data_IF_079943423366
#
_entry.id   IF_079943423366
#
_cell.length_a   1.000
_cell.length_b   1.000
_cell.length_c   1.000
_cell.angle_alpha   90.00
_cell.angle_beta   90.00
_cell.angle_gamma   90.00
#
_symmetry.space_group_name_H-M   'P 1'
#
loop_
_entity.id
_entity.type
_entity.pdbx_description
1 polymer ?
#
# COMPACT_ATOMS: atom_id res chain seq x y z
N UNK A 1 -6.37 -8.21 -16.97
CA UNK A 1 -6.36 -8.15 -15.54
C UNK A 1 -5.53 -7.11 -15.17
N UNK A 2 -5.93 -5.80 -14.19
CA UNK A 2 -5.15 -4.98 -13.32
C UNK A 2 -4.47 -5.31 -12.75
N UNK A 3 -2.92 -4.53 -13.15
CA UNK A 3 -1.94 -5.02 -12.36
C UNK A 3 -1.70 -4.19 -10.94
N UNK A 4 -1.41 -4.70 -9.58
CA UNK A 4 -0.75 -3.39 -8.79
C UNK A 4 0.50 -3.39 -8.50
N UNK A 5 0.93 -1.81 -7.90
CA UNK A 5 2.18 -1.64 -7.59
C UNK A 5 1.95 -1.68 -5.93
N UNK A 6 2.53 -2.41 -5.58
CA UNK A 6 2.47 -1.90 -3.37
C UNK A 6 3.97 -1.06 -3.81
N UNK A 7 3.35 -0.05 -2.78
CA UNK A 7 4.84 1.36 -2.47
C UNK A 7 4.53 1.41 -0.94
N UNK A 8 5.53 0.95 -0.43
CA UNK A 8 6.22 1.49 0.54
C UNK A 8 7.43 2.32 0.64
N UNK A 9 6.77 3.74 1.78
CA UNK A 9 8.29 4.39 1.79
C UNK A 9 8.71 3.88 3.47
N UNK A 10 9.93 3.98 3.52
CA UNK A 10 10.81 3.31 4.35
C UNK A 10 11.87 4.35 5.33
N UNK A 11 12.31 4.26 6.73
CA UNK A 11 12.80 5.28 7.26
C UNK A 11 13.74 4.26 8.53
N UNK A 12 14.41 3.61 8.41
CA UNK A 12 14.78 2.90 9.33
C UNK A 12 14.33 1.74 9.82
N UNK A 13 13.42 1.27 8.85
CA UNK A 13 11.78 0.41 9.42
C UNK A 13 12.06 -1.54 8.98
N UNK A 14 13.63 -1.62 8.94
CA UNK A 14 13.87 -2.64 8.36
C UNK A 14 13.11 -3.87 9.14
N UNK A 15 13.60 -3.52 10.71
CA UNK A 15 12.47 -4.86 11.20
C UNK A 15 11.07 -5.55 11.27
N UNK A 16 10.46 -4.63 10.82
CA UNK A 16 9.24 -4.64 10.21
C UNK A 16 8.89 -4.58 8.83
N UNK A 17 9.71 -4.51 7.81
CA UNK A 17 9.07 -4.46 6.39
C UNK A 17 9.30 -5.93 6.05
N UNK A 18 9.93 -6.51 6.24
CA UNK A 18 9.81 -8.21 5.86
C UNK A 18 8.49 -8.88 6.25
N UNK A 19 7.74 -8.44 7.42
CA UNK A 19 6.20 -8.95 7.68
C UNK A 19 5.22 -8.26 6.66
N UNK A 20 5.55 -7.02 6.73
CA UNK A 20 4.76 -6.04 5.73
C UNK A 20 4.71 -7.08 4.38
N UNK A 21 6.26 -7.05 3.92
CA UNK A 21 6.45 -7.98 2.34
C UNK A 21 5.67 -9.24 2.12
N UNK A 22 5.86 -9.66 3.20
CA UNK A 22 5.68 -11.19 2.72
C UNK A 22 3.92 -11.23 2.45
N UNK A 23 3.29 -10.56 2.92
CA UNK A 23 1.75 -10.72 2.71
C UNK A 23 1.37 -9.83 1.55
N UNK A 24 2.50 -9.30 0.73
CA UNK A 24 2.12 -8.61 -0.62
C UNK A 24 1.81 -9.74 -1.90
N UNK A 25 1.16 -10.99 -1.64
CA UNK A 25 0.91 -11.81 -2.88
C UNK A 25 0.19 -11.38 -3.76
N UNK A 26 -0.91 -10.52 -3.67
CA UNK A 26 -2.03 -10.07 -4.48
C UNK A 26 -1.25 -8.93 -5.79
N UNK A 27 -0.17 -8.09 -4.75
CA UNK A 27 0.76 -6.91 -6.12
C UNK A 27 1.75 -8.28 -6.78
N UNK A 28 1.63 -7.22 -7.89
CA UNK A 28 2.44 -7.73 -8.94
C UNK A 28 4.07 -7.16 -9.13
N UNK A 29 4.01 -5.96 -8.32
CA UNK A 29 5.43 -5.39 -8.37
C UNK A 29 5.54 -4.85 -6.86
N UNK A 30 6.74 -4.61 -6.35
CA UNK A 30 6.69 -3.96 -5.16
C UNK A 30 7.87 -2.72 -5.39
N UNK A 31 7.63 -1.97 -4.57
CA UNK A 31 8.45 -0.71 -4.65
C UNK A 31 8.64 -0.23 -3.63
N UNK A 32 9.92 -0.17 -2.85
CA UNK A 32 10.32 0.19 -1.94
C UNK A 32 10.75 1.46 -1.94
N UNK A 33 10.53 2.83 -1.08
CA UNK A 33 11.39 4.40 -1.12
C UNK A 33 11.89 4.25 0.17
N UNK A 34 13.12 3.99 -0.16
CA UNK A 34 13.80 3.97 0.84
C UNK A 34 14.46 5.48 1.16
N UNK A 35 14.00 6.15 2.40
CA UNK A 35 14.57 7.58 3.32
C UNK A 35 15.63 7.29 3.96
N UNK A 36 16.25 6.26 4.58
CA UNK A 36 16.72 6.16 5.40
C UNK A 36 18.84 5.94 4.78
N UNK A 37 18.91 5.03 3.52
CA UNK A 37 19.68 4.54 2.85
C UNK A 37 20.24 3.48 4.18
N UNK A 38 19.46 3.02 4.05
CA UNK A 38 20.05 1.90 5.13
C UNK A 38 20.51 0.05 4.62
N UNK A 39 21.11 -0.26 4.56
CA UNK A 39 21.98 -1.39 4.12
C UNK A 39 20.87 -2.74 4.30
N UNK A 40 20.43 -2.81 5.84
CA UNK A 40 19.69 -3.85 6.46
C UNK A 40 17.80 -4.16 5.54
N UNK A 41 17.32 -2.74 5.23
CA UNK A 41 16.08 -2.54 4.58
C UNK A 41 16.39 -2.75 2.86
N UNK A 42 17.56 -2.77 2.33
CA UNK A 42 17.55 -2.81 0.62
C UNK A 42 17.89 -4.43 0.78
N UNK A 43 18.58 -4.89 1.50
CA UNK A 43 18.34 -6.86 1.80
C UNK A 43 17.17 -7.27 2.16
N UNK A 44 16.82 -6.82 3.21
CA UNK A 44 15.13 -7.69 3.20
C UNK A 44 14.37 -7.41 2.14
N UNK A 45 14.14 -6.19 1.54
CA UNK A 45 13.55 -5.98 0.46
C UNK A 45 13.63 -6.51 -0.82
N UNK A 46 14.86 -6.69 -1.26
CA UNK A 46 15.70 -7.65 -2.24
C UNK A 46 15.23 -9.47 -1.98
N UNK A 47 15.26 -10.10 -1.09
CA UNK A 47 14.45 -11.54 -0.27
C UNK A 47 13.56 -11.25 -0.71
N UNK A 48 12.49 -10.33 -0.58
CA UNK A 48 11.31 -10.33 -1.20
C UNK A 48 10.78 -10.26 -2.56
N UNK A 49 12.02 -10.29 -3.32
CA UNK A 49 11.87 -9.42 -4.62
C UNK A 49 11.46 -8.05 -5.38
N UNK A 50 11.14 -7.11 -4.15
CA UNK A 50 11.27 -5.62 -3.87
C UNK A 50 12.21 -4.97 -4.69
N UNK A 51 11.66 -4.08 -5.37
CA UNK A 51 12.92 -2.90 -6.19
C UNK A 51 12.95 -1.96 -5.09
N UNK A 52 13.63 -1.39 -4.59
CA UNK A 52 14.36 -0.39 -3.80
C UNK A 52 14.97 0.69 -4.72
N UNK A 53 13.99 1.83 -4.32
CA UNK A 53 14.48 3.52 -4.69
C UNK A 53 14.94 4.09 -3.61
N UNK A 54 16.11 4.51 -4.32
CA UNK A 54 16.73 5.75 -3.13
C UNK A 54 15.75 6.93 -2.97
N UNK A 55 15.39 7.68 -2.01
CA UNK A 55 14.42 8.62 -2.25
C UNK A 55 15.44 10.02 -1.75
N UNK A 56 14.92 11.41 -2.62
CA UNK A 56 15.41 12.84 -2.25
C UNK A 56 15.25 13.01 -1.19
N UNK A 57 15.68 14.19 -0.54
CA UNK A 57 14.85 14.42 0.72
C UNK A 57 13.47 15.16 0.92
N UNK A 58 13.73 16.02 -0.74
CA UNK A 58 12.66 16.65 -1.39
C UNK A 58 11.62 15.93 -2.60
N UNK A 59 11.59 14.84 -1.65
CA UNK A 59 10.66 13.99 -3.17
C UNK A 59 9.11 14.36 -2.81
N UNK A 60 8.53 14.51 -3.33
CA UNK A 60 6.87 13.90 -3.22
C UNK A 60 6.46 12.95 -3.40
N UNK A 61 4.97 12.39 -3.20
CA UNK A 61 4.39 11.35 -3.06
C UNK A 61 3.93 11.13 -4.60
N UNK A 62 3.52 12.39 -5.56
CA UNK A 62 3.60 12.25 -6.40
C UNK A 62 4.51 11.41 -7.34
N UNK A 63 5.34 12.03 -7.28
CA UNK A 63 6.78 11.66 -7.89
C UNK A 63 6.92 10.44 -7.51
N UNK A 64 6.74 9.88 -6.61
CA UNK A 64 6.90 8.53 -6.52
C UNK A 64 6.23 7.65 -7.02
N UNK A 65 5.40 7.96 -7.79
CA UNK A 65 3.71 7.05 -8.53
C UNK A 65 4.66 6.93 -9.47
N UNK A 66 5.96 7.60 -10.12
CA UNK A 66 6.90 7.30 -11.52
C UNK A 66 7.76 6.28 -11.19
N UNK A 67 7.92 5.25 -10.14
CA UNK A 67 8.70 4.91 -10.15
C UNK A 67 7.65 2.86 -10.29
N UNK A 68 6.56 3.27 -10.04
CA UNK A 68 5.87 2.07 -10.49
C UNK A 68 5.52 1.89 -11.86
N UNK A 69 5.67 0.40 -12.13
CA UNK A 69 5.43 0.14 -13.24
C UNK A 69 3.86 0.17 -13.49
N UNK A 70 2.88 -0.38 -12.94
CA UNK A 70 1.30 -0.63 -13.08
C UNK A 70 0.38 0.40 -12.52
N UNK A 71 -0.38 0.05 -13.30
CA UNK A 71 -1.40 1.59 -13.15
C UNK A 71 -2.43 1.42 -11.60
N UNK A 72 -2.05 1.13 -10.83
CA UNK A 72 -3.16 0.89 -9.60
C UNK A 72 -1.90 0.63 -8.93
N UNK A 73 -1.99 1.67 -7.98
CA UNK A 73 -0.79 1.80 -6.64
C UNK A 73 -1.56 1.19 -5.32
N UNK A 74 -1.07 0.49 -4.36
CA UNK A 74 -1.53 0.29 -3.01
C UNK A 74 -0.25 0.49 -2.27
N UNK A 75 -0.80 1.38 -1.05
CA UNK A 75 0.16 2.01 -0.41
C UNK A 75 0.07 1.78 0.61
N UNK A 76 1.15 1.50 1.76
CA UNK A 76 1.48 0.75 2.84
C UNK A 76 2.38 1.52 3.67
N UNK A 77 2.20 1.38 4.68
CA UNK A 77 3.37 1.77 5.92
C UNK A 77 4.06 0.26 6.19
N UNK A 78 5.63 0.05 6.85
CA UNK A 78 6.03 -0.91 7.05
C UNK A 78 5.65 -2.12 7.97
N UNK A 79 4.62 -1.12 9.32
CA UNK A 79 4.33 -1.84 10.08
C UNK A 79 2.80 -2.27 9.98
N UNK A 80 2.74 -2.25 8.42
CA UNK A 80 1.33 -2.76 8.26
C UNK A 80 1.33 -4.28 7.24
N UNK A 81 0.64 -4.81 7.31
CA UNK A 81 0.18 -5.94 6.50
C UNK A 81 -1.08 -6.42 6.25
N UNK A 82 -1.08 -7.26 5.03
CA UNK A 82 -2.44 -7.88 4.58
C UNK A 82 -3.05 -8.66 5.44
N UNK A 83 -4.11 -8.79 5.98
CA UNK A 83 -5.14 -10.09 6.51
C UNK A 83 -5.34 -10.79 4.94
N UNK A 84 -5.66 -12.50 5.62
CA UNK A 84 -6.51 -13.30 4.68
C UNK A 84 -7.45 -12.52 3.37
N UNK A 85 -8.34 -12.51 4.14
CA UNK A 85 -8.91 -11.56 4.17
C UNK A 85 -8.73 -10.48 3.04
N UNK A 86 -8.35 -9.37 3.66
CA UNK A 86 -7.73 -8.13 2.55
C UNK A 86 -6.98 -8.50 1.18
N UNK A 87 -6.17 -9.49 1.05
CA UNK A 87 -5.65 -10.22 0.09
C UNK A 87 -6.66 -11.27 -1.26
N UNK A 88 -7.28 -11.72 -0.02
CA UNK A 88 -8.69 -12.63 -1.18
C UNK A 88 -9.31 -11.37 -1.94
N UNK A 89 -9.34 -10.41 -1.22
CA UNK A 89 -10.30 -9.22 -1.64
C UNK A 89 -9.63 -8.82 -2.77
N UNK A 90 -8.77 -8.78 -2.48
CA UNK A 90 -7.74 -7.92 -3.71
C UNK A 90 -7.81 -8.57 -4.94
N UNK A 91 -7.41 -10.17 -5.02
CA UNK A 91 -7.19 -11.06 -6.05
C UNK A 91 -8.88 -10.72 -6.84
N UNK A 92 -9.39 -10.74 -6.06
CA UNK A 92 -11.08 -10.94 -6.45
C UNK A 92 -11.35 -9.61 -7.55
N UNK A 93 -11.14 -8.35 -6.92
CA UNK A 93 -10.82 -7.07 -7.27
C UNK A 93 -9.98 -7.44 -8.67
N UNK A 94 -9.00 -7.86 -9.08
CA UNK A 94 -8.19 -8.00 -10.17
C UNK A 94 -9.03 -8.92 -11.07
N UNK A 95 -9.52 -9.80 -10.84
CA UNK A 95 -10.58 -10.67 -11.15
C UNK A 95 -11.52 -9.86 -12.24
N UNK A 96 -12.18 -8.87 -11.43
CA UNK A 96 -13.53 -8.93 -12.02
C UNK A 96 -13.53 -7.63 -12.13
N UNK A 97 -12.31 -6.60 -12.19
CA UNK A 97 -12.11 -5.23 -12.84
C UNK A 97 -12.06 -4.86 -14.15
N UNK A 98 -13.32 -4.50 -14.77
CA UNK A 98 -13.21 -3.85 -16.12
C UNK A 98 -13.07 -2.82 -16.02
N UNK A 99 -12.03 -2.16 -17.40
CA UNK A 99 -11.66 -0.75 -17.27
C UNK A 99 -12.63 0.43 -18.39
N UNK A 100 -13.63 -0.88 -18.78
CA UNK A 100 -14.88 0.00 -19.68
C UNK A 100 -16.20 -0.02 -18.88
N UNK A 101 -16.30 -0.44 -17.52
CA UNK A 101 -17.63 -0.43 -17.32
C UNK A 101 -17.86 1.57 -16.60
N UNK A 102 -18.80 1.45 -17.65
CA UNK A 102 -19.08 3.12 -17.97
C UNK A 102 -19.76 3.73 -16.77
N UNK A 103 -19.41 2.94 -15.62
CA UNK A 103 -20.12 3.46 -14.23
C UNK A 103 -19.40 3.65 -13.17
N UNK A 104 -17.86 3.37 -13.11
CA UNK A 104 -17.13 4.11 -12.53
C UNK A 104 -16.58 5.30 -12.54
N UNK A 105 -16.27 6.46 -12.16
CA UNK A 105 -15.14 7.38 -12.68
C UNK A 105 -13.73 6.76 -12.71
N UNK A 106 -12.99 7.56 -13.51
CA UNK A 106 -11.60 7.33 -14.22
C UNK A 106 -10.99 7.71 -12.46
N UNK A 107 -11.63 8.27 -12.05
CA UNK A 107 -10.97 8.51 -10.60
C UNK A 107 -10.69 7.62 -9.02
N UNK A 108 -11.82 6.77 -9.81
CA UNK A 108 -12.27 5.71 -8.14
C UNK A 108 -10.89 5.03 -7.56
N UNK A 109 -11.37 5.51 -6.43
CA UNK A 109 -10.18 4.71 -5.23
C UNK A 109 -10.89 3.56 -4.36
N UNK A 110 -9.96 2.93 -3.92
CA UNK A 110 -10.27 1.71 -2.90
C UNK A 110 -10.06 2.14 -1.74
N UNK A 111 -10.59 2.27 -0.68
CA UNK A 111 -10.54 2.16 0.89
C UNK A 111 -10.50 0.56 1.81
N UNK A 112 -9.73 0.59 2.82
CA UNK A 112 -9.62 -0.38 3.52
C UNK A 112 -9.42 0.19 5.13
N UNK A 113 -10.28 -1.52 5.60
CA UNK A 113 -10.34 -1.00 6.97
C UNK A 113 -8.54 -1.09 8.08
N UNK A 114 -8.91 -0.53 8.82
CA UNK A 114 -7.42 -0.56 9.30
C UNK A 114 -7.91 -1.30 11.00
N UNK A 115 -6.59 -2.23 11.61
CA UNK A 115 -7.15 -3.00 12.34
C UNK A 115 -5.35 -2.55 13.12
N UNK A 116 -5.68 -1.86 14.55
CA UNK A 116 -4.36 -1.11 15.17
C UNK A 116 -3.76 -2.07 16.42
N UNK A 117 -2.61 -2.57 16.56
CA UNK A 117 -2.07 -3.23 17.91
C UNK A 117 -2.03 -1.69 18.40
N UNK A 118 -2.60 -1.68 19.38
CA UNK A 118 -2.76 -0.73 21.16
C UNK A 118 -2.21 -1.50 22.02
N UNK A 119 -1.53 -0.85 23.15
CA UNK A 119 -1.16 -1.45 24.90
C UNK A 119 -2.44 -2.08 25.14
N UNK A 120 -4.04 -1.72 24.88
CA UNK A 120 -5.04 -2.37 25.29
C UNK A 120 -5.45 -3.78 24.10
N UNK A 121 -4.96 -3.73 23.59
CA UNK A 121 -5.00 -4.89 22.07
C UNK A 121 -5.71 -4.09 20.80
N UNK A 122 -6.39 -4.94 19.88
CA UNK A 122 -6.09 -4.54 18.79
C UNK A 122 -7.20 -3.69 19.06
N UNK A 123 -7.86 -2.55 17.94
CA UNK A 123 -8.65 -1.97 18.03
C UNK A 123 -8.74 -1.45 15.65
N UNK A 124 -10.25 -1.80 16.00
CA UNK A 124 -10.73 -1.43 13.84
C UNK A 124 -10.79 -0.13 14.60
N UNK A 125 -10.82 0.80 12.92
CA UNK A 125 -10.69 2.07 12.33
C UNK A 125 -12.25 2.17 12.32
N UNK A 126 -12.61 2.92 13.02
CA UNK A 126 -14.76 3.18 12.28
C UNK A 126 -14.22 3.86 10.72
N UNK A 127 -13.41 4.42 10.25
CA UNK A 127 -13.58 5.12 9.07
C UNK A 127 -12.42 4.07 8.07
N UNK A 128 -12.75 4.38 6.99
CA UNK A 128 -11.74 3.11 6.32
C UNK A 128 -10.93 4.00 5.41
N UNK A 129 -9.45 3.58 5.24
CA UNK A 129 -8.26 4.83 5.17
C UNK A 129 -8.19 4.43 3.08
N UNK A 130 -8.17 5.19 2.25
CA UNK A 130 -8.01 5.42 1.50
C UNK A 130 -6.36 4.84 1.31
N UNK A 131 -6.18 3.64 0.25
CA UNK A 131 -4.82 2.56 -0.03
C UNK A 131 -4.53 2.42 -1.22
N UNK A 132 -5.70 2.17 -2.00
CA UNK A 132 -5.30 1.52 -3.46
C UNK A 132 -6.12 2.79 -4.21
N UNK A 133 -4.88 2.86 -5.30
CA UNK A 133 -5.32 4.47 -5.97
C UNK A 133 -5.29 4.13 -7.73
N UNK A 134 -5.41 4.76 -8.54
CA UNK A 134 -4.80 5.24 -9.85
C UNK A 134 -3.20 5.83 -9.64
N UNK A 135 -2.47 5.60 -10.94
CA UNK A 135 -1.01 5.86 -10.35
C UNK A 135 -1.27 7.32 -10.62
N UNK A 136 -2.65 8.11 -11.08
CA UNK A 136 -2.36 9.30 -11.38
C UNK A 136 -3.12 10.08 -10.42
N UNK A 137 -3.23 9.47 -9.25
CA UNK A 137 -3.55 9.76 -7.87
C UNK A 137 -2.81 11.49 -7.46
N UNK A 138 -3.54 12.14 -6.63
CA UNK A 138 -2.98 13.84 -7.02
C UNK A 138 -3.26 13.80 -5.43
N UNK A 139 -4.40 13.34 -4.71
CA UNK A 139 -4.22 13.85 -3.75
C UNK A 139 -3.83 13.19 -1.90
N UNK A 140 -3.16 13.75 -1.22
CA UNK A 140 -2.07 13.07 -0.65
C UNK A 140 -1.86 13.46 0.84
N UNK A 141 -1.96 12.80 1.73
CA UNK A 141 -1.75 13.31 3.02
C UNK A 141 -0.40 12.59 3.30
N UNK A 142 0.60 13.73 3.74
CA UNK A 142 1.89 12.92 3.86
C UNK A 142 2.27 12.26 2.82
N UNK A 143 2.84 11.14 3.14
CA UNK A 143 2.73 9.59 2.29
C UNK A 143 2.14 8.57 1.96
N UNK A 144 0.55 8.96 2.15
CA UNK A 144 0.02 8.05 2.04
C UNK A 144 -1.43 8.89 1.30
N UNK A 145 -2.39 8.32 0.22
CA UNK A 145 -3.19 9.09 0.13
C UNK A 145 -4.30 9.47 0.65
N UNK A 146 -4.94 10.70 1.06
CA UNK A 146 -6.17 11.56 1.68
C UNK A 146 -6.61 11.17 1.60
N UNK A 147 -8.02 10.75 2.61
CA UNK A 147 -9.43 10.07 2.75
C UNK A 147 -10.03 10.46 1.77
N UNK A 148 -10.55 9.86 0.47
CA UNK A 148 -11.44 9.92 -0.49
C UNK A 148 -12.74 9.55 0.31
N UNK A 149 -14.11 10.29 0.61
CA UNK A 149 -15.02 10.05 1.04
C UNK A 149 -16.11 9.04 -0.04
N UNK A 150 -15.98 9.37 -1.37
CA UNK A 150 -16.12 8.16 -2.09
C UNK A 150 -15.20 6.64 -2.60
N UNK A 151 -14.96 6.94 -2.25
CA UNK A 151 -13.64 5.57 -2.09
C UNK A 151 -14.97 4.57 -1.91
N UNK A 152 -14.52 2.95 -2.62
CA UNK A 152 -15.31 2.21 -2.41
C UNK A 152 -14.18 0.91 -1.50
N UNK A 153 -14.88 0.46 -0.23
CA UNK A 153 -14.48 -0.06 0.91
C UNK A 153 -14.43 -1.37 0.14
N UNK A 154 -13.12 -2.05 0.82
CA UNK A 154 -12.76 -3.40 0.26
C UNK A 154 -12.84 -4.12 1.64
N UNK A 155 -13.63 -5.69 1.31
CA UNK A 155 -13.47 -6.54 2.05
C UNK A 155 -11.80 -6.91 3.36
N UNK A 156 -11.83 -6.90 4.34
CA UNK A 156 -10.68 -7.27 5.08
C UNK A 156 -10.25 -6.29 5.73
N UNK A 157 -8.94 -6.14 6.93
CA UNK A 157 -8.44 -5.35 6.80
C UNK A 157 -6.87 -5.11 6.60
N UNK A 158 -6.20 -4.03 6.83
CA UNK A 158 -5.08 -3.73 7.15
C UNK A 158 -4.20 -4.08 8.57
N UNK A 159 -3.71 -5.02 8.71
CA UNK A 159 -3.13 -4.85 10.38
C UNK A 159 -1.83 -3.96 10.48
N UNK A 160 -2.16 -3.23 11.42
CA UNK A 160 -1.01 -2.35 12.16
C UNK A 160 -0.53 -2.83 13.67
N UNK A 161 1.15 -2.95 13.59
CA UNK A 161 2.06 -3.69 14.28
C UNK A 161 1.96 -2.45 15.66
N UNK A 162 1.99 -2.46 16.63
CA UNK A 162 2.54 -1.33 17.21
C UNK A 162 4.14 -1.27 17.46
N UNK A 163 4.72 -2.72 17.27
CA UNK A 163 6.33 -2.84 17.40
C UNK A 163 6.75 -3.89 16.15
N UNK A 164 8.02 -3.34 15.86
CA UNK A 164 8.22 -4.18 14.68
C UNK A 164 8.58 -5.67 14.46
#
# INVERSE_FOLDING_TARGET
MPAITALLHTRNDALSLGRALETLLPCDEIVVVDHGLNYATRRIAREYGARVVSASPDITPSRCLHFARHDWILCLVPRESLTEALAASLFEWKAEWKPQSQSLPETTAFSVFLREETSDGWKVSSTPQTRLVPRGWSRWQRLLPATEPSAIALEGALLRFLQP
#
